data_IF_103611794179
#
_entry.id   IF_103611794179
#
_cell.length_a   1.000
_cell.length_b   1.000
_cell.length_c   1.000
_cell.angle_alpha   90.00
_cell.angle_beta   90.00
_cell.angle_gamma   90.00
#
_symmetry.space_group_name_H-M   'P 1'
#
loop_
_entity.id
_entity.type
_entity.pdbx_description
1 polymer ?
#
# COMPACT_ATOMS: atom_id res chain seq x y z
N UNK A 1 -55.12 -72.08 -0.97
CA UNK A 1 -54.16 -71.28 -0.53
C UNK A 1 -52.85 -71.82 -1.21
N UNK A 2 -52.60 -72.83 -1.34
CA UNK A 2 -51.01 -73.08 -2.39
C UNK A 2 -51.20 -72.66 -3.66
N UNK A 3 -52.11 -71.90 -4.32
CA UNK A 3 -51.76 -71.70 -5.80
C UNK A 3 -51.86 -69.99 -5.71
N UNK A 4 -52.17 -69.19 -4.61
CA UNK A 4 -52.14 -68.03 -4.26
C UNK A 4 -50.61 -67.68 -3.93
N UNK A 5 -50.53 -68.59 -3.31
CA UNK A 5 -48.62 -68.11 -2.65
C UNK A 5 -48.01 -68.61 -3.93
N UNK A 6 -48.05 -69.34 -4.75
CA UNK A 6 -47.23 -69.34 -6.20
C UNK A 6 -47.81 -68.15 -7.09
N UNK A 7 -48.44 -67.73 -7.51
CA UNK A 7 -49.05 -66.84 -8.39
C UNK A 7 -47.69 -65.50 -7.54
N UNK A 8 -48.13 -64.85 -5.82
CA UNK A 8 -47.63 -64.04 -5.38
C UNK A 8 -46.26 -64.32 -5.39
N UNK A 9 -45.64 -65.66 -5.30
CA UNK A 9 -43.81 -66.22 -4.88
C UNK A 9 -43.75 -65.11 -6.72
N UNK A 10 -44.24 -65.85 -8.11
CA UNK A 10 -44.13 -64.96 -9.97
C UNK A 10 -44.21 -63.60 -9.67
N UNK A 11 -45.82 -62.89 -8.97
CA UNK A 11 -45.26 -61.56 -9.43
C UNK A 11 -44.28 -60.78 -8.29
N UNK A 12 -43.78 -61.11 -6.86
CA UNK A 12 -42.82 -60.76 -6.64
C UNK A 12 -41.46 -60.75 -7.20
N UNK A 13 -41.22 -61.94 -7.58
CA UNK A 13 -39.90 -62.02 -8.28
C UNK A 13 -39.89 -61.90 -10.12
N UNK A 14 -40.84 -61.53 -10.28
CA UNK A 14 -40.75 -60.49 -11.79
C UNK A 14 -40.60 -58.66 -11.39
N UNK A 15 -41.00 -58.74 -10.33
CA UNK A 15 -41.87 -57.47 -9.53
C UNK A 15 -39.94 -56.53 -9.35
N UNK A 16 -38.96 -57.93 -8.56
CA UNK A 16 -37.71 -57.46 -8.36
C UNK A 16 -36.86 -57.73 -9.36
N UNK A 17 -37.51 -58.08 -10.34
CA UNK A 17 -36.11 -58.14 -11.85
C UNK A 17 -36.46 -57.11 -12.72
N UNK A 18 -37.45 -56.74 -12.52
CA UNK A 18 -37.62 -55.24 -13.51
C UNK A 18 -37.00 -54.11 -12.20
N UNK A 19 -37.21 -53.99 -11.09
CA UNK A 19 -36.89 -53.24 -9.65
C UNK A 19 -34.82 -53.13 -10.16
N UNK A 20 -34.32 -54.31 -10.48
CA UNK A 20 -33.14 -54.79 -10.64
C UNK A 20 -32.48 -54.17 -11.94
N UNK A 21 -33.33 -54.41 -13.02
CA UNK A 21 -33.13 -54.17 -14.37
C UNK A 21 -33.31 -52.45 -14.70
N UNK A 22 -34.22 -51.71 -13.45
CA UNK A 22 -34.37 -49.77 -13.36
C UNK A 22 -33.22 -49.52 -12.55
N UNK A 23 -32.81 -50.17 -11.67
CA UNK A 23 -31.65 -49.72 -10.88
C UNK A 23 -30.44 -49.71 -11.51
N UNK A 24 -30.26 -50.92 -12.77
CA UNK A 24 -29.63 -50.61 -13.31
C UNK A 24 -29.20 -49.73 -14.56
N UNK A 25 -30.53 -49.60 -15.23
CA UNK A 25 -30.53 -48.35 -16.30
C UNK A 25 -30.11 -46.92 -15.58
N UNK A 26 -30.62 -46.98 -14.24
CA UNK A 26 -30.61 -45.93 -13.43
C UNK A 26 -29.23 -45.37 -13.05
N UNK A 27 -28.23 -46.48 -12.87
CA UNK A 27 -26.74 -46.38 -12.69
C UNK A 27 -26.49 -45.80 -13.79
N UNK A 28 -26.84 -46.62 -14.70
CA UNK A 28 -25.36 -46.45 -16.45
C UNK A 28 -26.22 -44.77 -16.41
N UNK A 29 -27.15 -44.25 -16.22
CA UNK A 29 -27.69 -42.63 -16.41
C UNK A 29 -26.71 -41.97 -15.46
N UNK A 30 -26.51 -41.88 -14.17
CA UNK A 30 -25.87 -41.18 -13.81
C UNK A 30 -24.48 -41.23 -13.84
N UNK A 31 -23.68 -42.99 -14.33
CA UNK A 31 -22.68 -43.01 -14.42
C UNK A 31 -22.54 -41.80 -16.19
N UNK A 32 -23.22 -42.07 -17.01
CA UNK A 32 -23.41 -41.44 -17.95
C UNK A 32 -23.27 -39.89 -18.26
N UNK A 33 -24.05 -39.33 -16.87
CA UNK A 33 -24.01 -37.93 -16.63
C UNK A 33 -22.78 -37.53 -16.34
N UNK A 34 -22.35 -38.09 -15.28
CA UNK A 34 -20.90 -37.79 -14.53
C UNK A 34 -20.05 -38.19 -15.57
N UNK A 35 -19.57 -38.67 -16.17
CA UNK A 35 -18.94 -38.61 -17.66
C UNK A 35 -18.68 -37.74 -18.21
N UNK A 36 -20.04 -37.50 -18.60
CA UNK A 36 -20.10 -35.98 -19.76
C UNK A 36 -19.98 -34.60 -18.84
N UNK A 37 -20.23 -34.43 -17.55
CA UNK A 37 -20.05 -33.27 -17.09
C UNK A 37 -18.41 -32.96 -16.39
N UNK A 38 -18.07 -34.38 -16.29
CA UNK A 38 -16.72 -34.67 -15.39
C UNK A 38 -16.63 -34.47 -14.13
N UNK A 39 -15.69 -34.24 -13.46
CA UNK A 39 -15.44 -34.06 -12.09
C UNK A 39 -16.20 -32.25 -11.99
N UNK A 40 -16.21 -31.50 -10.57
CA UNK A 40 -16.36 -30.28 -10.42
C UNK A 40 -15.17 -29.81 -10.23
N UNK A 41 -14.69 -27.90 -10.27
CA UNK A 41 -13.75 -27.60 -10.00
C UNK A 41 -14.72 -26.35 -9.27
N UNK A 42 -14.19 -25.75 -8.00
CA UNK A 42 -14.23 -24.58 -7.33
C UNK A 42 -14.30 -23.17 -7.86
N UNK A 43 -14.61 -22.24 -8.24
CA UNK A 43 -14.47 -21.59 -9.05
C UNK A 43 -15.18 -19.92 -8.39
N UNK A 44 -14.87 -18.77 -8.36
CA UNK A 44 -15.30 -17.56 -7.01
C UNK A 44 -16.27 -16.60 -7.98
N UNK A 45 -17.02 -16.78 -7.45
CA UNK A 45 -18.54 -15.54 -8.13
C UNK A 45 -18.52 -14.57 -7.15
N UNK A 46 -19.67 -13.79 -7.66
CA UNK A 46 -19.72 -12.23 -6.97
C UNK A 46 -20.55 -12.79 -5.44
N UNK A 47 -20.76 -12.74 -4.36
CA UNK A 47 -21.81 -12.90 -3.17
C UNK A 47 -22.74 -11.65 -3.60
N UNK A 48 -22.30 -10.68 -3.53
CA UNK A 48 -23.21 -9.49 -3.89
C UNK A 48 -23.22 -8.49 -4.89
N UNK A 49 -23.92 -7.48 -5.43
CA UNK A 49 -23.48 -6.80 -6.47
C UNK A 49 -22.04 -5.86 -6.48
N UNK A 50 -20.74 -5.91 -7.32
CA UNK A 50 -20.05 -5.32 -6.92
C UNK A 50 -19.71 -4.65 -8.43
N UNK A 51 -19.37 -3.24 -7.92
CA UNK A 51 -19.67 -1.84 -9.10
C UNK A 51 -18.21 -1.51 -10.08
N UNK A 52 -18.02 -1.43 -11.03
CA UNK A 52 -16.67 -1.08 -11.66
C UNK A 52 -15.93 -0.11 -10.54
N UNK A 53 -14.75 -0.80 -11.22
CA UNK A 53 -13.52 -0.04 -10.38
C UNK A 53 -13.24 0.06 -8.72
N UNK A 54 -14.43 -0.89 -8.51
CA UNK A 54 -14.08 -1.20 -6.60
C UNK A 54 -13.34 -2.13 -6.39
N UNK A 55 -12.40 -2.54 -5.60
CA UNK A 55 -11.48 -3.07 -4.65
C UNK A 55 -12.49 -4.69 -3.93
N UNK A 56 -12.53 -5.63 -4.60
CA UNK A 56 -12.78 -6.72 -4.46
C UNK A 56 -12.01 -6.88 -2.97
N UNK A 57 -13.25 -7.34 -2.51
CA UNK A 57 -12.71 -8.05 -0.90
C UNK A 57 -13.25 -9.23 -0.60
N UNK A 58 -12.98 -10.09 0.35
CA UNK A 58 -12.99 -11.37 0.79
C UNK A 58 -14.50 -11.52 0.99
N UNK A 59 -15.23 -10.37 1.88
CA UNK A 59 -16.58 -10.72 1.94
C UNK A 59 -17.63 -10.47 0.56
N UNK A 60 -16.94 -10.30 -0.49
CA UNK A 60 -17.68 -9.56 -1.75
C UNK A 60 -17.72 -11.25 -2.76
N UNK A 61 -17.23 -11.96 -2.41
CA UNK A 61 -16.82 -13.49 -2.99
C UNK A 61 -17.17 -14.87 -2.37
N UNK A 62 -17.99 -15.45 -2.89
CA UNK A 62 -18.51 -16.68 -2.46
C UNK A 62 -17.73 -17.79 -3.43
N UNK A 63 -17.78 -19.16 -3.25
CA UNK A 63 -17.32 -20.15 -4.30
C UNK A 63 -18.40 -21.38 -4.55
N UNK A 64 -18.54 -21.66 -5.75
CA UNK A 64 -19.29 -22.74 -6.77
C UNK A 64 -18.42 -23.35 -6.93
N UNK A 65 -19.06 -24.75 -7.03
CA UNK A 65 -18.74 -26.01 -7.98
C UNK A 65 -19.38 -25.96 -9.22
N UNK A 66 -18.11 -25.87 -10.20
CA UNK A 66 -18.62 -25.46 -11.98
C UNK A 66 -18.16 -27.05 -11.65
N UNK A 67 -18.95 -27.54 -13.15
CA UNK A 67 -18.76 -29.04 -13.49
C UNK A 67 -17.48 -28.91 -14.75
N UNK A 68 -16.35 -29.66 -14.84
CA UNK A 68 -14.83 -29.35 -15.20
C UNK A 68 -15.56 -29.27 -17.02
N UNK A 69 -16.13 -30.20 -17.63
CA UNK A 69 -17.01 -29.62 -18.66
C UNK A 69 -16.85 -27.77 -19.54
N UNK A 70 -17.43 -27.19 -18.19
CA UNK A 70 -17.77 -25.80 -18.36
C UNK A 70 -16.44 -24.66 -17.89
N UNK A 71 -15.66 -25.39 -16.83
CA UNK A 71 -14.56 -24.96 -16.42
C UNK A 71 -13.49 -24.81 -17.63
N UNK A 72 -12.89 -23.10 -18.18
CA UNK A 72 -12.30 -22.53 -18.69
C UNK A 72 -10.65 -22.42 -17.89
N UNK A 73 -9.98 -23.45 -18.11
CA UNK A 73 -9.07 -22.93 -17.52
C UNK A 73 -8.03 -21.56 -18.02
N UNK A 74 -7.21 -20.96 -17.06
CA UNK A 74 -6.76 -19.81 -17.21
C UNK A 74 -7.75 -18.87 -17.33
N UNK A 75 -8.43 -18.66 -17.56
CA UNK A 75 -9.50 -17.93 -17.97
C UNK A 75 -10.42 -17.61 -16.31
N UNK A 76 -10.84 -18.57 -15.76
CA UNK A 76 -11.63 -19.11 -14.02
C UNK A 76 -10.64 -19.04 -13.38
N UNK A 77 -10.87 -18.17 -12.31
CA UNK A 77 -10.20 -18.13 -10.81
C UNK A 77 -10.49 -19.42 -10.02
N UNK A 78 -9.32 -20.12 -9.28
CA UNK A 78 -9.10 -20.74 -8.13
C UNK A 78 -8.47 -20.54 -7.29
N UNK A 79 -7.82 -19.78 -6.87
CA UNK A 79 -7.23 -19.35 -5.83
C UNK A 79 -7.40 -17.33 -5.70
N UNK A 80 -7.61 -17.53 -3.91
CA UNK A 80 -8.08 -16.49 -3.91
C UNK A 80 -7.32 -15.08 -3.40
N UNK A 81 -5.75 -15.41 -4.40
CA UNK A 81 -4.92 -14.44 -4.24
C UNK A 81 -4.92 -13.98 -5.43
N UNK A 82 -5.33 -14.90 -6.68
CA UNK A 82 -5.69 -14.18 -8.14
C UNK A 82 -7.08 -13.58 -7.96
N UNK A 83 -7.56 -12.97 -6.94
CA UNK A 83 -8.54 -11.75 -6.24
C UNK A 83 -8.63 -10.77 -5.53
N UNK A 84 -7.46 -11.03 -4.66
CA UNK A 84 -6.69 -10.20 -3.81
C UNK A 84 -6.01 -8.67 -4.64
N UNK A 85 -6.27 -7.78 -3.89
CA UNK A 85 -5.92 -6.23 -4.36
C UNK A 85 -6.28 -6.18 -5.92
N UNK A 86 -7.32 -6.41 -6.51
CA UNK A 86 -7.46 -6.43 -8.06
C UNK A 86 -9.29 -5.69 -7.70
N UNK A 87 -9.52 -4.76 -9.06
CA UNK A 87 -10.76 -3.68 -9.46
C UNK A 87 -11.60 -5.13 -10.69
N UNK A 88 -12.62 -5.06 -10.31
CA UNK A 88 -13.21 -5.36 -11.33
C UNK A 88 -13.77 -3.89 -12.52
N UNK A 89 -13.29 -4.55 -13.94
CA UNK A 89 -13.43 -3.65 -14.93
C UNK A 89 -14.50 -3.49 -15.45
N UNK A 90 -15.63 -4.38 -14.81
CA UNK A 90 -17.20 -4.56 -15.52
C UNK A 90 -18.03 -4.47 -13.67
N UNK A 91 -19.41 -3.86 -14.06
CA UNK A 91 -19.71 -4.11 -12.65
C UNK A 91 -20.27 -5.69 -13.09
N UNK A 92 -20.63 -6.44 -11.80
CA UNK A 92 -20.47 -8.01 -11.75
C UNK A 92 -21.75 -7.93 -10.69
N UNK A 93 -22.83 -8.86 -11.53
CA UNK A 93 -24.05 -9.32 -10.85
C UNK A 93 -23.69 -10.17 -9.20
N UNK A 94 -24.69 -10.29 -8.53
CA UNK A 94 -24.74 -10.96 -7.69
C UNK A 94 -24.59 -13.03 -8.45
N UNK A 95 -23.92 -13.44 -7.83
CA UNK A 95 -23.89 -15.35 -8.67
C UNK A 95 -23.28 -15.39 -9.45
N UNK A 96 -22.93 -14.03 -10.30
CA UNK A 96 -21.70 -13.75 -11.51
C UNK A 96 -20.27 -14.37 -11.43
N UNK A 97 -20.08 -15.12 -12.11
CA UNK A 97 -18.78 -15.52 -12.24
C UNK A 97 -17.25 -14.93 -12.54
N UNK A 98 -16.69 -15.03 -11.38
CA UNK A 98 -15.44 -13.95 -11.58
C UNK A 98 -14.20 -14.36 -12.35
N UNK A 99 -14.09 -14.02 -13.85
CA UNK A 99 -13.11 -14.33 -14.79
C UNK A 99 -11.98 -13.24 -14.28
N UNK A 100 -10.74 -13.64 -15.26
CA UNK A 100 -9.51 -13.27 -15.20
C UNK A 100 -9.19 -12.20 -16.05
N UNK A 101 -10.20 -12.06 -17.28
CA UNK A 101 -10.49 -11.14 -18.08
C UNK A 101 -11.12 -10.12 -17.54
N UNK A 102 -12.35 -10.06 -16.53
CA UNK A 102 -12.80 -8.87 -15.77
C UNK A 102 -11.48 -8.11 -14.39
N UNK A 103 -11.18 -8.62 -13.92
CA UNK A 103 -10.35 -8.60 -13.11
C UNK A 103 -8.77 -7.67 -13.91
N UNK A 104 -8.79 -6.71 -13.35
CA UNK A 104 -7.44 -5.65 -13.01
C UNK A 104 -6.65 -5.44 -11.90
N UNK A 105 -5.29 -5.65 -11.63
CA UNK A 105 -4.62 -5.05 -10.66
C UNK A 105 -5.03 -3.61 -9.93
N UNK A 106 -5.10 -3.71 -8.68
CA UNK A 106 -5.72 -2.43 -8.42
C UNK A 106 -4.08 -1.41 -8.83
N UNK A 107 -4.41 -0.26 -8.76
CA UNK A 107 -3.40 0.39 -9.59
C UNK A 107 -2.42 0.92 -8.35
N UNK A 108 -1.09 0.85 -8.67
CA UNK A 108 -0.17 0.36 -7.44
C UNK A 108 0.00 2.20 -6.97
N UNK A 109 -0.38 3.16 -7.06
CA UNK A 109 -0.84 4.23 -6.67
C UNK A 109 -1.93 3.98 -5.11
N UNK A 110 -1.04 3.95 -3.91
CA UNK A 110 -1.37 3.31 -2.62
C UNK A 110 -2.96 3.95 -1.93
N UNK A 111 -3.37 5.49 -2.82
CA UNK A 111 -4.52 6.05 -2.50
C UNK A 111 -5.59 6.43 -3.79
N UNK A 112 -6.77 6.23 -4.14
CA UNK A 112 -7.26 6.78 -5.24
C UNK A 112 -7.38 8.14 -5.37
N UNK A 113 -6.87 8.95 -4.09
CA UNK A 113 -6.64 10.52 -5.08
C UNK A 113 -5.61 10.52 -5.25
N UNK A 114 -4.66 9.75 -5.14
CA UNK A 114 -2.86 10.09 -6.00
C UNK A 114 -3.10 10.32 -7.17
N UNK A 115 -2.46 10.94 -7.75
CA UNK A 115 -2.01 10.86 -9.12
C UNK A 115 -0.36 10.35 -9.45
N UNK A 116 -0.22 9.07 -10.74
CA UNK A 116 0.83 9.21 -10.89
C UNK A 116 1.75 10.24 -11.70
N UNK A 117 2.87 10.96 -11.60
CA UNK A 117 3.48 12.71 -12.29
C UNK A 117 4.82 11.90 -12.92
N UNK A 118 4.81 11.54 -13.64
CA UNK A 118 6.31 11.25 -14.40
C UNK A 118 7.22 12.54 -14.58
N UNK A 119 8.09 12.41 -14.00
CA UNK A 119 9.80 13.04 -14.17
C UNK A 119 10.51 12.62 -15.16
N UNK A 120 10.84 12.85 -16.30
CA UNK A 120 11.56 12.08 -16.91
C UNK A 120 13.28 13.36 -16.85
N UNK A 121 14.33 12.49 -16.45
CA UNK A 121 15.59 13.21 -17.23
C UNK A 121 15.47 13.78 -18.13
N UNK A 122 16.23 15.49 -18.23
CA UNK A 122 15.65 16.44 -19.20
C UNK A 122 16.93 17.34 -18.82
N UNK A 123 17.29 18.39 -19.93
CA UNK A 123 18.42 19.33 -19.38
C UNK A 123 17.81 20.24 -18.29
N UNK A 124 16.44 20.18 -17.35
CA UNK A 124 15.93 20.55 -16.49
C UNK A 124 16.02 20.11 -15.10
N UNK A 125 16.11 18.45 -15.27
CA UNK A 125 15.36 17.87 -14.61
C UNK A 125 16.71 16.58 -14.42
N UNK A 126 17.47 16.72 -12.75
CA UNK A 126 18.68 15.58 -12.81
C UNK A 126 17.64 15.24 -11.52
N UNK A 127 18.36 13.98 -11.53
CA UNK A 127 18.68 12.66 -10.11
C UNK A 127 19.74 12.82 -9.34
N UNK A 128 20.07 12.85 -8.16
CA UNK A 128 20.86 13.45 -7.70
C UNK A 128 21.50 12.24 -7.07
N UNK A 129 20.77 11.38 -7.16
CA UNK A 129 21.25 9.48 -6.41
C UNK A 129 20.52 8.44 -7.50
N UNK A 130 21.08 7.49 -7.58
CA UNK A 130 20.36 6.54 -7.98
C UNK A 130 18.72 6.05 -7.18
N UNK A 131 17.80 6.11 -7.80
CA UNK A 131 16.77 5.88 -7.24
C UNK A 131 15.65 3.78 -7.72
N UNK A 132 15.92 3.41 -6.37
CA UNK A 132 14.68 1.84 -6.50
C UNK A 132 12.94 2.25 -6.68
N UNK A 133 12.45 1.31 -6.72
CA UNK A 133 10.81 1.25 -6.76
C UNK A 133 10.89 1.62 -5.34
N UNK A 134 9.66 2.21 -5.14
CA UNK A 134 9.09 2.16 -2.85
C UNK A 134 10.32 3.22 -2.73
N UNK A 135 11.20 3.92 -3.10
CA UNK A 135 11.81 4.98 -2.83
C UNK A 135 10.93 6.28 -2.14
N UNK A 136 11.66 7.30 -1.48
CA UNK A 136 10.92 8.16 -1.14
C UNK A 136 12.07 9.54 -1.41
N UNK A 137 11.40 10.65 -2.12
CA UNK A 137 12.30 11.62 -2.33
C UNK A 137 11.99 13.26 -2.27
N UNK A 138 12.66 14.22 -2.14
CA UNK A 138 12.10 15.17 -1.99
C UNK A 138 12.47 16.03 -3.43
N UNK A 139 11.64 16.44 -4.00
CA UNK A 139 11.87 17.55 -5.34
C UNK A 139 12.01 19.30 -4.79
N UNK A 140 13.20 19.58 -4.83
CA UNK A 140 13.72 21.07 -5.10
C UNK A 140 13.74 21.39 -6.15
N UNK A 141 13.46 22.21 -6.36
CA UNK A 141 12.73 23.52 -7.69
C UNK A 141 13.41 24.90 -8.00
N UNK A 142 14.48 25.59 -8.69
CA UNK A 142 14.80 26.56 -8.77
C UNK A 142 13.96 27.49 -9.81
N UNK A 143 13.48 28.76 -9.88
CA UNK A 143 12.57 29.23 -11.06
C UNK A 143 12.83 30.53 -10.49
N UNK A 144 12.09 31.60 -11.19
CA UNK A 144 12.35 33.47 -11.11
C UNK A 144 10.86 33.68 -11.54
N UNK A 145 9.78 33.28 -10.95
CA UNK A 145 8.63 33.35 -11.50
C UNK A 145 8.41 35.12 -10.85
N UNK A 146 8.81 35.69 -10.02
CA UNK A 146 8.86 36.95 -9.47
C UNK A 146 9.84 37.47 -9.80
N UNK A 147 11.01 37.37 -11.14
CA UNK A 147 12.05 38.44 -11.51
C UNK A 147 12.74 38.20 -10.08
N UNK A 148 12.72 37.44 -9.66
CA UNK A 148 14.07 36.81 -8.74
C UNK A 148 14.11 35.56 -8.57
N UNK A 149 15.60 34.88 -8.58
CA UNK A 149 15.80 33.66 -8.37
C UNK A 149 15.93 33.46 -7.37
N UNK A 150 14.75 31.82 -7.43
CA UNK A 150 14.87 31.62 -5.79
C UNK A 150 14.85 29.85 -6.08
N UNK A 151 15.54 28.71 -4.71
CA UNK A 151 15.63 27.78 -4.88
C UNK A 151 14.91 27.18 -3.75
N UNK A 152 14.13 26.25 -3.61
CA UNK A 152 13.42 25.66 -2.38
C UNK A 152 13.21 24.22 -3.01
N UNK A 153 12.91 23.66 -1.38
CA UNK A 153 12.03 22.63 -1.54
C UNK A 153 10.45 22.37 -1.73
N UNK A 154 10.36 21.86 -3.07
CA UNK A 154 8.84 22.11 -3.41
C UNK A 154 8.01 21.38 -3.00
N UNK A 155 8.09 20.03 -2.80
CA UNK A 155 7.69 19.03 -2.17
C UNK A 155 8.82 18.08 -1.36
N UNK A 156 8.35 17.76 0.06
CA UNK A 156 9.37 16.72 0.46
C UNK A 156 8.58 15.27 0.58
N UNK A 157 9.37 13.84 0.86
CA UNK A 157 8.94 13.02 1.36
C UNK A 157 8.02 12.20 0.27
N UNK A 158 7.98 12.75 -1.42
CA UNK A 158 7.27 11.92 -2.20
C UNK A 158 7.62 10.54 -2.28
N UNK A 159 6.53 10.04 -3.04
CA UNK A 159 6.15 8.47 -3.36
C UNK A 159 7.35 8.13 -4.23
N UNK A 160 8.40 7.31 -4.69
CA UNK A 160 8.53 6.61 -6.14
C UNK A 160 7.64 5.78 -6.28
N UNK A 161 6.72 5.23 -6.88
CA UNK A 161 5.89 4.34 -7.12
C UNK A 161 6.50 3.77 -7.99
N UNK A 162 6.89 4.08 -8.77
CA UNK A 162 8.03 2.97 -9.78
C UNK A 162 9.17 4.12 -10.77
N UNK A 163 9.92 3.34 -10.80
CA UNK A 163 11.39 3.98 -11.84
C UNK A 163 10.73 3.91 -13.46
N UNK A 164 11.35 4.41 -14.60
CA UNK A 164 12.13 3.58 -15.54
C UNK A 164 13.52 4.08 -15.97
N UNK A 165 13.66 2.88 -16.74
CA UNK A 165 15.33 2.61 -17.27
C UNK A 165 15.65 2.33 -18.65
N UNK A 166 16.65 2.43 -19.22
CA UNK A 166 16.89 2.17 -20.85
C UNK A 166 17.65 1.28 -20.37
N UNK A 167 17.20 0.45 -22.05
CA UNK A 167 17.84 -0.70 -22.50
C UNK A 167 19.54 -1.15 -21.48
N UNK A 168 20.14 -0.44 -21.03
CA UNK A 168 21.20 -0.26 -20.23
C UNK A 168 21.28 -0.29 -18.57
N UNK A 169 20.24 -0.13 -18.16
CA UNK A 169 19.69 0.01 -16.97
C UNK A 169 20.14 1.55 -16.41
N UNK A 170 20.41 2.35 -17.03
CA UNK A 170 20.23 3.59 -16.66
C UNK A 170 18.91 4.38 -16.23
N UNK A 171 18.33 5.15 -15.03
CA UNK A 171 17.28 6.19 -14.70
C UNK A 171 17.26 7.00 -16.27
N UNK A 172 16.11 6.87 -16.01
CA UNK A 172 15.54 7.76 -17.29
C UNK A 172 14.18 8.73 -16.98
N UNK A 173 13.82 8.00 -15.74
CA UNK A 173 12.61 8.97 -14.95
C UNK A 173 12.53 8.22 -13.56
N UNK A 174 11.25 8.79 -13.53
CA UNK A 174 10.25 8.38 -11.77
C UNK A 174 8.91 8.62 -12.03
N UNK A 175 7.91 7.85 -11.79
CA UNK A 175 6.28 7.91 -11.31
C UNK A 175 6.77 8.23 -10.37
N UNK A 176 6.39 9.43 -9.33
CA UNK A 176 6.03 10.24 -8.41
C UNK A 176 4.37 9.92 -8.07
N UNK A 177 4.33 9.00 -6.94
CA UNK A 177 2.80 9.43 -6.53
C UNK A 177 2.54 10.55 -5.88
N UNK A 178 2.18 11.64 -6.40
CA UNK A 178 1.23 12.92 -5.49
C UNK A 178 -0.30 12.99 -5.52
N UNK A 179 -0.70 13.91 -4.21
CA UNK A 179 -2.50 14.14 -3.98
C UNK A 179 -2.85 14.83 -6.07
N UNK A 180 -3.94 14.42 -5.75
CA UNK A 180 -5.12 14.84 -6.96
C UNK A 180 -4.82 16.54 -6.94
N UNK A 181 -4.22 17.79 -5.96
CA UNK A 181 -4.09 18.68 -5.67
C UNK A 181 -2.60 19.46 -6.17
N UNK A 182 -1.73 18.55 -5.79
CA UNK A 182 -0.60 18.77 -6.17
C UNK A 182 0.02 18.54 -7.53
N UNK A 183 -0.75 17.65 -8.17
CA UNK A 183 -0.33 16.89 -9.52
C UNK A 183 -0.35 18.12 -10.11
N UNK A 184 -1.11 18.88 -10.62
CA UNK A 184 -1.37 20.38 -11.56
C UNK A 184 0.20 21.64 -11.09
N UNK A 185 0.35 21.06 -9.77
CA UNK A 185 1.41 22.12 -9.28
C UNK A 185 2.82 21.87 -9.55
N UNK A 186 3.28 20.22 -9.70
CA UNK A 186 4.01 19.57 -9.67
C UNK A 186 4.28 19.68 -11.40
N UNK A 187 3.28 19.25 -12.05
CA UNK A 187 3.33 19.49 -13.59
C UNK A 187 3.74 20.81 -13.94
N UNK A 188 3.28 21.91 -13.36
CA UNK A 188 2.99 23.12 -13.48
C UNK A 188 4.98 23.45 -13.51
N UNK A 189 5.59 23.08 -12.31
CA UNK A 189 6.92 22.94 -11.94
C UNK A 189 7.76 22.66 -13.44
N UNK A 190 7.61 21.60 -13.69
CA UNK A 190 7.92 20.74 -14.81
C UNK A 190 8.39 21.40 -16.17
N UNK A 191 7.18 22.15 -15.97
CA UNK A 191 7.11 23.44 -17.56
C UNK A 191 8.04 23.94 -17.62
N UNK A 192 7.66 24.64 -16.57
CA UNK A 192 8.18 26.04 -16.23
C UNK A 192 9.37 26.65 -15.12
N UNK A 193 9.65 25.42 -14.37
CA UNK A 193 11.27 25.78 -13.45
C UNK A 193 11.91 25.96 -14.05
N UNK A 194 13.16 26.84 -13.96
CA UNK A 194 13.97 26.86 -14.52
C UNK A 194 15.38 25.93 -14.33
N UNK A 195 15.38 24.87 -13.12
CA UNK A 195 15.74 23.46 -12.62
C UNK A 195 14.89 22.46 -11.86
N UNK A 196 15.28 21.45 -11.90
CA UNK A 196 14.30 20.61 -10.51
C UNK A 196 15.12 19.84 -10.38
N UNK A 197 15.52 19.13 -9.02
CA UNK A 197 16.55 18.10 -8.39
C UNK A 197 15.58 17.11 -7.69
N UNK A 198 15.98 16.29 -8.04
CA UNK A 198 14.88 14.72 -7.48
C UNK A 198 16.10 14.07 -6.47
N UNK A 199 15.89 14.43 -5.00
CA UNK A 199 16.85 13.69 -4.10
C UNK A 199 16.27 12.49 -3.92
N UNK A 200 17.10 11.44 -3.08
CA UNK A 200 16.81 10.83 -2.35
C UNK A 200 16.59 11.29 -1.01
N UNK A 201 15.20 11.23 -0.33
CA UNK A 201 14.93 11.24 0.99
C UNK A 201 15.28 10.56 1.80
N UNK A 202 15.77 10.66 3.31
CA UNK A 202 16.33 9.32 4.52
C UNK A 202 15.17 8.64 4.35
N UNK A 203 15.32 7.33 3.99
CA UNK A 203 13.96 6.59 4.95
C UNK A 203 14.25 5.60 5.96
N UNK A 204 14.13 6.94 7.11
CA UNK A 204 14.95 7.14 8.41
C UNK A 204 13.71 7.51 9.01
N UNK A 205 12.77 7.35 9.67
CA UNK A 205 11.72 8.23 10.98
C UNK A 205 12.89 8.99 11.86
N UNK A 206 12.89 10.02 11.97
CA UNK A 206 13.66 10.96 12.64
C UNK A 206 12.98 10.55 14.08
N UNK A 207 12.65 9.62 14.88
CA UNK A 207 12.86 10.04 16.24
C UNK A 207 13.83 10.85 16.84
N UNK A 208 13.42 11.29 17.06
CA UNK A 208 14.48 12.83 17.92
C UNK A 208 15.52 11.71 19.04
N UNK A 209 16.90 12.09 18.98
CA UNK A 209 18.20 11.06 19.23
C UNK A 209 17.84 11.34 20.65
N UNK A 210 17.63 10.26 21.59
CA UNK A 210 17.70 10.48 23.21
C UNK A 210 18.62 11.25 23.46
N UNK A 211 18.81 12.09 24.30
CA UNK A 211 20.28 12.54 24.49
C UNK A 211 20.93 11.66 25.31
N UNK A 212 22.38 11.99 24.84
CA UNK A 212 23.39 11.27 24.85
C UNK A 212 23.75 11.29 26.16
N UNK A 213 23.52 10.59 27.54
CA UNK A 213 23.62 10.71 28.75
C UNK A 213 25.05 9.78 28.88
N UNK A 214 26.26 10.95 29.05
CA UNK A 214 27.24 10.72 29.29
C UNK A 214 26.98 9.84 31.08
N UNK A 215 27.27 8.71 31.15
CA UNK A 215 27.09 8.20 32.26
C UNK A 215 28.37 7.75 32.34
N UNK A 216 29.68 8.31 32.59
CA UNK A 216 30.86 7.74 33.16
C UNK A 216 30.74 7.03 34.22
N UNK A 217 30.58 5.48 34.51
CA UNK A 217 30.70 4.91 35.75
C UNK A 217 31.49 3.14 35.37
N UNK A 218 32.57 3.49 35.36
CA UNK A 218 33.50 2.37 36.02
C UNK A 218 34.21 2.12 37.05
N UNK A 219 34.83 1.39 38.23
CA UNK A 219 35.07 1.12 39.01
C UNK A 219 33.97 1.23 40.69
N UNK A 220 33.92 0.12 40.88
CA UNK A 220 33.70 0.33 42.53
C UNK A 220 34.60 -0.61 43.48
N UNK A 221 35.43 0.50 44.50
CA UNK A 221 35.94 0.30 45.57
C UNK A 221 36.79 0.65 46.58
N UNK A 222 36.43 0.72 47.68
CA UNK A 222 37.04 1.05 48.81
C UNK A 222 38.47 2.15 49.28
N UNK A 223 38.28 2.84 50.31
CA UNK A 223 38.06 2.16 51.56
C UNK A 223 37.74 3.50 52.89
N UNK A 224 36.99 2.65 54.23
CA UNK A 224 37.19 3.04 54.91
C UNK A 224 37.35 4.81 56.33
N UNK A 225 36.92 4.55 57.17
CA UNK A 225 36.24 5.57 57.79
C UNK A 225 37.39 5.92 59.02
N UNK A 226 37.15 6.29 60.34
CA UNK A 226 36.39 8.26 60.42
C UNK A 226 37.80 9.12 61.30
N UNK A 227 37.46 10.17 61.55
CA UNK A 227 37.05 11.01 62.90
C UNK A 227 37.30 11.93 62.89
N UNK A 228 36.68 12.97 64.10
CA UNK A 228 36.40 14.01 64.58
C UNK A 228 36.39 15.72 63.81
N UNK A 229 35.17 16.12 64.64
CA UNK A 229 35.36 17.59 64.93
C UNK A 229 36.24 18.00 66.23
N UNK A 230 36.31 19.38 66.52
CA UNK A 230 35.68 20.54 66.30
C UNK A 230 36.20 22.04 66.12
N UNK A 231 35.09 23.04 66.13
CA UNK A 231 35.22 24.40 66.24
C UNK A 231 36.13 25.03 65.18
N UNK A 232 35.67 26.43 64.91
CA UNK A 232 34.96 27.42 65.52
C UNK A 232 34.81 28.94 64.76
N UNK A 233 33.78 29.37 64.64
CA UNK A 233 33.37 30.94 64.56
C UNK A 233 33.39 31.80 63.26
N UNK A 234 32.55 32.47 62.85
CA UNK A 234 32.27 34.06 62.48
C UNK A 234 33.24 34.40 60.98
N UNK A 235 32.92 35.41 60.55
CA UNK A 235 31.39 35.91 59.98
C UNK A 235 31.88 37.07 58.80
N UNK A 236 30.83 37.36 57.75
CA UNK A 236 29.53 37.88 58.59
C UNK A 236 28.84 37.87 57.02
N UNK A 237 27.95 38.78 56.89
CA UNK A 237 26.61 38.89 56.21
C UNK A 237 26.32 40.17 56.30
N UNK A 238 26.15 41.54 55.15
CA UNK A 238 25.99 42.38 54.46
C UNK A 238 25.79 42.87 53.51
N UNK A 239 24.03 42.99 52.85
CA UNK A 239 23.57 43.37 51.86
C UNK A 239 23.71 44.97 51.70
N UNK A 240 23.01 45.40 50.09
CA UNK A 240 22.52 44.98 48.92
C UNK A 240 23.07 46.08 48.03
N UNK A 241 22.50 45.96 46.43
CA UNK A 241 21.97 46.43 45.48
C UNK A 241 22.98 47.01 44.94
N UNK A 242 22.76 47.03 43.21
CA UNK A 242 21.42 47.47 42.81
C UNK A 242 21.68 47.76 40.97
N UNK A 243 20.71 47.32 40.27
CA UNK A 243 20.82 47.94 38.93
C UNK A 243 21.41 46.97 37.55
N UNK A 244 20.73 46.82 36.30
CA UNK A 244 21.27 47.26 34.82
C UNK A 244 20.08 48.23 34.49
N UNK A 245 20.38 49.36 34.09
CA UNK A 245 19.89 50.32 33.03
C UNK A 245 20.29 49.68 31.84
N UNK A 246 18.58 49.92 30.71
CA UNK A 246 19.23 49.66 29.40
C UNK A 246 19.28 51.11 28.76
N UNK A 247 19.67 51.01 27.13
CA UNK A 247 19.67 51.51 26.34
C UNK A 247 20.63 51.41 25.21
N UNK A 248 20.08 51.01 24.04
CA UNK A 248 20.78 51.73 22.68
C UNK A 248 19.48 51.01 21.90
N UNK A 249 19.39 51.38 20.51
CA UNK A 249 20.18 52.22 19.23
C UNK A 249 18.77 53.49 18.95
N UNK A 250 19.54 54.40 18.25
CA UNK A 250 18.49 55.48 17.67
C UNK A 250 18.32 55.32 16.29
N UNK A 251 17.51 55.39 15.89
CA UNK A 251 17.92 55.47 14.34
C UNK A 251 17.13 57.01 13.59
N UNK A 252 17.41 57.00 12.68
CA UNK A 252 16.73 58.53 11.74
C UNK A 252 16.07 57.58 10.58
N UNK A 253 15.13 58.91 9.64
CA UNK A 253 14.97 58.92 8.14
C UNK A 253 15.10 60.44 8.25
N UNK A 254 15.14 60.58 6.74
CA UNK A 254 15.06 62.13 6.19
C UNK A 254 13.60 62.99 5.69
N UNK A 255 13.73 63.78 5.72
CA UNK A 255 13.11 64.78 4.83
C UNK A 255 13.53 66.23 4.51
N UNK A 256 14.68 66.01 3.19
CA UNK A 256 13.82 66.71 2.00
C UNK A 256 13.73 68.59 2.11
N UNK A 257 14.14 69.08 0.84
CA UNK A 257 13.94 70.32 0.74
C UNK A 257 15.33 70.51 -0.87
N UNK A 258 13.99 71.08 -1.32
CA UNK A 258 14.77 71.92 -2.98
C UNK A 258 15.78 71.01 -3.52
#
# INVERSE_FOLDING_TARGET
MLESKRRAIIFISISLILALIAGFMFLQKVSELNNKLGGTTKVYVASEQIDSRVIIKPEDVETVDLPNKFFVDGSHIKNPKEITNKVSVVPLAKGEIITKSVLKDFAESGDPNNRLVGLFASEKISFDEELEDYDRVDIVVSHQFEGTPKTEIFMSDVFVSRISENNKKKLLGVGLEVSKEDAPKLIHMQNYADSIRVLKANVGKDQPAQEAVKGDKAAEKQAEKPTEKPAEQKASNEKPAKKPAEKKPAEKPSGEGN
#
